data_IF_543621223794
#
_entry.id   IF_543621223794
#
_cell.length_a   1.000
_cell.length_b   1.000
_cell.length_c   1.000
_cell.angle_alpha   90.00
_cell.angle_beta   90.00
_cell.angle_gamma   90.00
#
_symmetry.space_group_name_H-M   'P 1'
#
loop_
_entity.id
_entity.type
_entity.pdbx_description
1 polymer ?
#
# COMPACT_ATOMS: atom_id res chain seq x y z
N UNK A 1 4.34 32.75 -20.68
CA UNK A 1 5.32 32.61 -19.58
C UNK A 1 4.56 31.20 -19.37
N UNK A 2 4.96 30.05 -19.74
CA UNK A 2 4.95 28.26 -19.52
C UNK A 2 4.35 28.21 -17.92
N UNK A 3 3.49 27.54 -16.99
CA UNK A 3 4.23 27.87 -15.71
C UNK A 3 4.49 26.64 -15.45
N UNK A 4 5.48 26.26 -15.18
CA UNK A 4 6.71 25.00 -14.95
C UNK A 4 5.10 24.45 -13.51
N UNK A 5 4.72 23.45 -14.44
CA UNK A 5 3.74 22.36 -13.41
C UNK A 5 5.19 21.82 -12.50
N UNK A 6 5.28 22.13 -11.06
CA UNK A 6 5.49 21.84 -9.62
C UNK A 6 5.71 20.36 -9.55
N UNK A 7 6.01 19.16 -9.80
CA UNK A 7 5.33 17.96 -10.14
C UNK A 7 5.45 17.98 -8.13
N UNK A 8 3.96 17.52 -7.25
CA UNK A 8 4.15 16.80 -5.99
C UNK A 8 5.28 16.37 -5.33
N UNK A 9 5.77 16.37 -4.04
CA UNK A 9 6.75 15.24 -3.58
C UNK A 9 5.97 13.63 -3.67
N UNK A 10 4.35 13.50 -3.17
CA UNK A 10 3.89 12.43 -3.51
C UNK A 10 3.96 11.89 -4.97
N UNK A 11 3.89 12.63 -5.91
CA UNK A 11 4.40 11.84 -7.36
C UNK A 11 5.38 11.94 -7.88
N UNK A 12 6.71 12.66 -6.88
CA UNK A 12 8.18 12.22 -7.31
C UNK A 12 8.69 11.07 -6.43
N UNK A 13 7.76 10.74 -5.21
CA UNK A 13 7.90 9.56 -4.75
C UNK A 13 7.54 8.29 -5.22
N UNK A 14 5.95 7.96 -5.85
CA UNK A 14 5.51 7.34 -7.01
C UNK A 14 6.04 6.62 -7.80
N UNK A 15 7.62 8.14 -8.48
CA UNK A 15 8.04 7.46 -9.72
C UNK A 15 9.21 7.31 -8.95
N UNK A 16 9.62 7.22 -7.78
CA UNK A 16 11.06 6.13 -6.85
C UNK A 16 10.57 4.81 -6.81
N UNK A 17 9.54 5.02 -6.69
CA UNK A 17 8.78 3.40 -6.56
C UNK A 17 8.75 2.42 -7.88
N UNK A 18 8.39 3.36 -8.70
CA UNK A 18 8.20 2.65 -9.92
C UNK A 18 9.43 2.20 -11.13
N UNK A 19 10.24 3.29 -10.76
CA UNK A 19 11.84 3.06 -10.87
C UNK A 19 12.51 1.64 -10.38
N UNK A 20 12.15 0.95 -8.90
CA UNK A 20 12.76 0.32 -8.73
C UNK A 20 11.98 -0.94 -9.01
N UNK A 21 10.58 -1.13 -9.50
CA UNK A 21 9.57 -1.71 -10.23
C UNK A 21 9.99 -2.32 -11.38
N UNK A 22 11.39 -2.03 -12.19
CA UNK A 22 11.34 -2.25 -13.74
C UNK A 22 11.38 -3.44 -13.95
N UNK A 23 11.49 -4.36 -13.63
CA UNK A 23 11.55 -5.62 -13.87
C UNK A 23 10.25 -6.56 -13.34
N UNK A 24 9.22 -5.99 -12.67
CA UNK A 24 8.45 -6.72 -12.22
C UNK A 24 7.16 -5.61 -12.73
N UNK A 25 5.98 -6.50 -13.00
CA UNK A 25 4.69 -5.62 -14.13
C UNK A 25 3.92 -5.36 -13.22
N UNK A 26 3.85 -3.99 -13.32
CA UNK A 26 2.98 -3.64 -12.13
C UNK A 26 1.99 -2.67 -13.04
N UNK A 27 1.05 -2.17 -12.22
CA UNK A 27 0.40 -1.33 -12.29
C UNK A 27 -0.33 0.13 -11.49
N UNK A 28 -0.94 1.17 -12.48
CA UNK A 28 -1.33 2.35 -11.82
C UNK A 28 -2.20 2.27 -11.26
N UNK A 29 -2.47 3.83 -10.48
CA UNK A 29 -4.14 4.04 -10.13
C UNK A 29 -4.94 3.54 -10.92
N UNK A 30 -5.01 4.11 -12.29
CA UNK A 30 -6.35 3.71 -13.46
C UNK A 30 -5.95 2.74 -14.27
N UNK A 31 -5.11 1.78 -13.91
CA UNK A 31 -4.87 0.14 -14.72
C UNK A 31 -5.69 -0.57 -13.79
N UNK A 32 -5.96 -1.22 -14.37
CA UNK A 32 -6.37 -3.12 -14.14
C UNK A 32 -5.58 -3.90 -13.95
N UNK A 33 -4.97 -4.51 -12.32
CA UNK A 33 -4.38 -5.76 -12.22
C UNK A 33 -5.12 -7.10 -13.22
N UNK A 34 -6.09 -6.74 -12.25
CA UNK A 34 -7.27 -8.05 -12.93
C UNK A 34 -8.94 -7.39 -12.07
N UNK A 35 -9.78 -8.21 -12.58
CA UNK A 35 -11.04 -8.21 -12.30
C UNK A 35 -11.45 -8.11 -11.42
N UNK A 36 -11.33 -9.42 -10.48
CA UNK A 36 -11.63 -9.52 -9.20
C UNK A 36 -10.82 -8.96 -8.15
N UNK A 37 -9.80 -8.96 -8.27
CA UNK A 37 -9.25 -7.37 -7.32
C UNK A 37 -9.52 -6.08 -7.29
N UNK A 38 -10.14 -5.83 -8.80
CA UNK A 38 -10.62 -4.40 -9.09
C UNK A 38 -11.82 -4.05 -8.22
N UNK A 39 -13.03 -5.20 -8.47
CA UNK A 39 -14.16 -5.68 -7.52
C UNK A 39 -13.77 -5.50 -6.38
N UNK A 40 -13.10 -5.98 -5.78
CA UNK A 40 -13.08 -5.94 -4.50
C UNK A 40 -12.81 -4.56 -3.95
N UNK A 41 -11.93 -4.18 -4.61
CA UNK A 41 -11.42 -2.44 -4.06
C UNK A 41 -12.43 -1.57 -4.17
N UNK A 42 -13.96 -1.92 -5.56
CA UNK A 42 -14.79 -1.11 -5.39
C UNK A 42 -16.12 -1.54 -4.50
N UNK A 43 -16.03 -2.88 -4.13
CA UNK A 43 -17.05 -3.14 -2.90
C UNK A 43 -16.50 -2.59 -1.82
N UNK A 44 -15.62 -2.41 -1.31
CA UNK A 44 -15.16 -1.86 0.08
C UNK A 44 -15.59 -0.71 0.07
N UNK A 45 -15.69 0.57 1.25
CA UNK A 45 -15.82 1.58 1.20
C UNK A 45 -14.41 2.31 0.87
N UNK A 46 -14.59 3.34 0.32
CA UNK A 46 -13.30 4.28 -0.21
C UNK A 46 -12.57 4.15 1.05
N UNK A 47 -11.08 4.64 0.96
CA UNK A 47 -9.75 5.06 1.88
C UNK A 47 -10.66 6.43 2.70
N UNK A 48 -11.40 7.21 2.33
CA UNK A 48 -11.67 8.39 2.83
C UNK A 48 -12.97 8.22 3.67
N UNK A 49 -14.09 7.26 3.51
CA UNK A 49 -15.08 7.12 3.58
C UNK A 49 -16.45 7.41 2.93
N UNK A 50 -17.38 6.46 2.93
CA UNK A 50 -18.68 6.59 2.03
C UNK A 50 -18.14 5.46 0.91
N UNK A 51 -19.09 6.22 -0.45
CA UNK A 51 -19.25 5.57 -1.23
C UNK A 51 -18.15 5.93 -2.35
N UNK A 52 -17.72 5.18 -3.29
CA UNK A 52 -16.30 5.14 -4.49
C UNK A 52 -15.54 4.23 -4.10
N UNK A 53 -14.53 4.12 -5.32
CA UNK A 53 -13.13 2.85 -5.36
C UNK A 53 -12.41 3.35 -4.92
N UNK A 54 -11.82 2.32 -4.35
CA UNK A 54 -10.19 2.26 -3.48
C UNK A 54 -8.88 2.58 -4.81
N UNK A 55 -7.85 3.19 -5.12
CA UNK A 55 -7.31 3.03 -5.95
C UNK A 55 -5.89 3.13 -5.24
N UNK A 56 -5.01 2.00 -5.22
CA UNK A 56 -3.96 2.05 -5.20
C UNK A 56 -3.51 2.80 -5.73
N UNK A 57 -2.01 3.27 -5.01
CA UNK A 57 -1.29 3.91 -6.54
C UNK A 57 -0.64 3.12 -7.27
N UNK A 58 0.25 2.12 -6.84
CA UNK A 58 0.82 0.94 -7.48
C UNK A 58 0.12 -0.48 -7.35
N UNK A 59 -0.05 -1.38 -7.73
CA UNK A 59 -0.56 -2.27 -7.91
C UNK A 59 0.45 -3.65 -8.55
N UNK A 60 1.15 -4.91 -7.87
CA UNK A 60 1.68 -5.64 -8.56
C UNK A 60 1.35 -6.98 -8.04
N UNK A 61 2.17 -8.46 -8.18
CA UNK A 61 2.01 -9.65 -7.89
C UNK A 61 3.49 -9.71 -7.46
N UNK A 62 3.80 -10.59 -6.45
CA UNK A 62 4.83 -10.72 -5.25
C UNK A 62 4.51 -12.71 -6.32
N UNK A 63 5.50 -13.27 -6.95
CA UNK A 63 5.31 -14.24 -7.20
C UNK A 63 6.06 -15.45 -6.55
N UNK A 64 6.10 -16.24 -6.09
CA UNK A 64 6.74 -17.23 -5.04
C UNK A 64 7.01 -18.58 -5.71
N UNK A 65 8.30 -19.35 -4.82
CA UNK A 65 8.58 -19.87 -5.51
C UNK A 65 8.21 -21.27 -5.48
N UNK A 66 6.75 -21.31 -4.52
CA UNK A 66 5.64 -22.08 -4.85
C UNK A 66 4.35 -22.43 -5.79
N UNK A 67 5.08 -21.12 -6.58
CA UNK A 67 4.00 -20.37 -7.69
C UNK A 67 2.64 -19.56 -7.29
N UNK A 68 2.57 -19.39 -6.21
CA UNK A 68 1.31 -18.55 -5.31
C UNK A 68 1.59 -17.29 -5.96
N UNK A 69 0.56 -16.41 -6.36
CA UNK A 69 0.61 -15.45 -6.81
C UNK A 69 0.04 -14.16 -5.47
N UNK A 70 0.85 -13.62 -4.64
CA UNK A 70 0.09 -12.63 -3.89
C UNK A 70 -0.01 -11.01 -4.42
N UNK A 71 -1.11 -10.83 -3.97
CA UNK A 71 -0.98 -9.26 -4.25
C UNK A 71 -0.11 -8.43 -3.68
N UNK A 72 -0.09 -7.03 -4.23
CA UNK A 72 1.20 -6.05 -3.74
C UNK A 72 0.22 -4.62 -3.56
N UNK A 73 -0.06 -4.28 -2.85
CA UNK A 73 -0.49 -2.83 -2.65
C UNK A 73 0.29 -1.56 -2.21
N UNK A 74 0.52 -0.91 -2.76
CA UNK A 74 1.08 0.34 -2.19
C UNK A 74 0.80 1.48 -2.30
N UNK A 75 0.27 2.25 -1.40
CA UNK A 75 -0.17 3.50 -1.12
C UNK A 75 1.25 4.71 -0.72
N UNK A 76 1.53 5.72 -1.28
CA UNK A 76 2.40 6.59 -1.58
C UNK A 76 1.98 7.91 -1.00
N UNK A 77 2.92 8.65 0.42
CA UNK A 77 2.63 10.06 0.88
C UNK A 77 3.75 10.60 0.92
N UNK A 78 3.68 11.98 0.44
CA UNK A 78 5.09 13.10 0.44
C UNK A 78 5.07 13.79 1.37
N UNK A 79 4.78 13.75 2.95
CA UNK A 79 4.91 14.70 4.31
C UNK A 79 5.48 13.86 5.18
N UNK A 80 6.48 14.44 5.98
CA UNK A 80 6.87 14.10 7.14
C UNK A 80 6.34 13.77 8.04
N UNK A 81 6.28 12.19 8.72
CA UNK A 81 5.17 11.63 9.75
C UNK A 81 3.81 11.11 9.17
N UNK A 82 3.74 10.88 7.54
CA UNK A 82 2.64 10.68 7.08
C UNK A 82 2.89 8.75 6.38
N UNK A 83 3.81 8.27 7.45
CA UNK A 83 4.01 7.02 6.65
C UNK A 83 3.25 6.00 7.74
N UNK A 84 2.50 5.77 8.84
CA UNK A 84 1.95 4.98 9.41
C UNK A 84 1.35 5.51 11.11
N UNK A 85 0.26 5.18 11.16
CA UNK A 85 -0.14 5.85 12.29
C UNK A 85 -0.65 4.15 13.31
N UNK A 86 0.04 3.86 14.26
CA UNK A 86 -0.03 2.79 15.23
C UNK A 86 -0.50 3.80 16.91
N UNK A 87 -0.81 2.13 17.59
CA UNK A 87 -0.84 2.84 18.73
C UNK A 87 0.31 2.09 20.12
N UNK A 88 0.21 1.72 20.89
CA UNK A 88 1.49 2.17 21.76
C UNK A 88 1.97 0.59 22.07
N UNK A 89 1.14 0.22 21.79
CA UNK A 89 1.50 -1.57 21.25
C UNK A 89 2.22 -1.98 19.50
N UNK A 90 1.87 -0.94 19.03
CA UNK A 90 2.50 -0.94 17.24
C UNK A 90 1.29 -1.46 16.59
N UNK A 91 0.30 -1.48 16.96
CA UNK A 91 -1.31 -2.42 16.28
C UNK A 91 -1.07 -0.87 15.28
N UNK A 92 -1.71 -1.18 14.31
CA UNK A 92 -2.32 0.11 13.03
C UNK A 92 -3.63 -0.08 13.37
N UNK A 93 -3.59 1.60 13.55
CA UNK A 93 -4.54 2.07 13.71
C UNK A 93 -6.07 2.71 12.97
N UNK A 94 -6.40 1.51 12.00
CA UNK A 94 -7.34 1.37 11.23
C UNK A 94 -8.66 1.16 11.45
N UNK A 95 -8.81 1.27 12.67
CA UNK A 95 -10.08 1.33 13.59
C UNK A 95 -10.28 2.22 14.72
N UNK A 96 -11.39 3.17 15.01
CA UNK A 96 -11.83 3.59 16.26
C UNK A 96 -12.42 2.92 17.50
N UNK A 97 -12.11 3.63 18.83
CA UNK A 97 -12.71 3.23 19.98
C UNK A 97 -13.90 2.08 19.79
N UNK A 98 -15.00 2.48 18.80
CA UNK A 98 -15.92 1.52 18.77
C UNK A 98 -15.75 0.22 17.64
N UNK A 99 -14.62 0.29 17.17
CA UNK A 99 -14.34 -0.69 16.64
C UNK A 99 -14.57 0.01 14.88
N UNK A 100 -15.04 0.75 14.66
CA UNK A 100 -15.60 1.51 13.36
C UNK A 100 -14.43 2.08 12.23
N UNK A 101 -14.31 1.94 11.31
CA UNK A 101 -12.99 2.35 10.01
C UNK A 101 -12.69 3.85 10.69
N UNK A 102 -11.44 3.93 10.79
CA UNK A 102 -10.75 5.60 11.27
C UNK A 102 -10.60 5.89 9.96
N UNK A 103 -10.70 6.38 8.95
CA UNK A 103 -11.21 6.83 7.92
C UNK A 103 -9.69 7.63 7.35
N UNK A 104 -9.95 8.77 8.52
CA UNK A 104 -8.61 9.36 8.81
C UNK A 104 -7.37 9.34 8.77
N UNK A 105 -7.15 8.11 9.66
CA UNK A 105 -6.19 7.42 9.77
C UNK A 105 -5.94 6.62 8.29
N UNK A 106 -7.03 5.83 7.96
CA UNK A 106 -6.74 5.43 6.55
C UNK A 106 -6.25 6.34 5.34
N UNK A 107 -7.09 6.92 5.24
CA UNK A 107 -6.70 8.56 4.55
C UNK A 107 -5.17 9.00 4.12
N UNK A 108 -4.72 9.56 5.61
CA UNK A 108 -4.13 9.87 5.79
C UNK A 108 -2.42 9.66 5.67
N UNK A 109 -2.50 7.90 6.39
CA UNK A 109 -0.86 7.46 6.30
C UNK A 109 -1.06 6.61 5.32
N UNK A 110 0.37 6.42 4.85
CA UNK A 110 0.26 5.16 3.77
C UNK A 110 0.58 3.98 3.91
N UNK A 111 0.48 3.27 5.06
CA UNK A 111 0.60 2.18 5.57
C UNK A 111 -0.84 1.49 6.14
N UNK A 112 -1.41 2.52 6.50
CA UNK A 112 -2.90 2.56 6.78
C UNK A 112 -3.73 2.17 5.85
N UNK A 113 -3.46 2.97 4.49
CA UNK A 113 -4.10 3.00 3.84
C UNK A 113 -3.88 1.75 2.64
N UNK A 114 -2.50 1.07 2.41
CA UNK A 114 -1.88 0.13 1.75
C UNK A 114 -2.85 -1.29 2.50
N UNK A 115 -3.11 -0.62 4.13
CA UNK A 115 -4.11 -1.99 4.71
C UNK A 115 -5.08 -2.25 4.64
N UNK A 116 -5.67 -1.15 4.58
CA UNK A 116 -7.22 -0.57 4.26
C UNK A 116 -7.38 -1.53 2.65
N UNK A 117 -6.51 -1.23 1.92
CA UNK A 117 -7.13 -2.27 0.71
C UNK A 117 -6.54 -3.37 0.68
N UNK A 118 -5.85 -4.16 1.82
CA UNK A 118 -5.56 -5.63 1.64
C UNK A 118 -6.60 -5.83 2.66
N UNK A 119 -7.83 -5.55 3.52
CA UNK A 119 -8.52 -5.67 4.04
C UNK A 119 -9.73 -6.22 2.81
N UNK A 120 -9.60 -4.89 1.79
CA UNK A 120 -11.31 -4.55 0.79
C UNK A 120 -10.90 -5.86 -0.20
N UNK A 121 -9.45 -6.42 -0.50
CA UNK A 121 -9.08 -7.53 -1.22
C UNK A 121 -9.96 -8.67 -0.35
N UNK A 122 -9.45 -9.10 0.80
CA UNK A 122 -9.53 -10.26 1.41
C UNK A 122 -10.84 -10.51 2.04
N UNK A 123 -11.35 -9.45 2.22
CA UNK A 123 -12.73 -9.76 2.37
C UNK A 123 -13.74 -9.59 1.47
N UNK A 124 -13.38 -9.45 0.10
CA UNK A 124 -14.39 -9.39 -1.35
C UNK A 124 -13.92 -10.06 -1.99
N UNK A 125 -12.97 -11.47 -2.06
CA UNK A 125 -12.12 -12.34 -2.81
C UNK A 125 -12.49 -13.71 -2.41
N UNK A 126 -12.42 -14.78 -2.98
CA UNK A 126 -11.95 -16.31 -2.39
C UNK A 126 -10.78 -16.50 -2.79
N UNK A 127 -9.99 -15.92 -4.18
CA UNK A 127 -9.33 -16.82 -4.92
C UNK A 127 -7.77 -16.23 -3.97
N UNK A 128 -8.38 -15.30 -2.96
CA UNK A 128 -6.71 -14.09 -2.45
C UNK A 128 -7.11 -14.97 -0.95
N UNK A 129 -6.26 -15.40 -0.27
CA UNK A 129 -5.85 -15.93 1.28
C UNK A 129 -4.97 -15.02 1.73
N UNK A 130 -4.12 -14.03 0.78
CA UNK A 130 -2.87 -13.52 1.20
C UNK A 130 -2.54 -11.96 0.70
N UNK A 131 -2.43 -10.76 1.45
CA UNK A 131 -1.88 -9.65 0.86
C UNK A 131 -0.86 -8.70 1.18
N UNK A 132 -0.21 -8.22 0.18
CA UNK A 132 1.64 -7.79 0.92
C UNK A 132 1.16 -6.23 0.96
N UNK A 133 0.75 -5.56 1.97
CA UNK A 133 0.32 -3.88 2.23
C UNK A 133 1.80 -3.14 2.35
N UNK A 134 1.82 -2.52 1.55
CA UNK A 134 3.51 -1.53 1.11
C UNK A 134 2.78 -0.11 1.20
N UNK A 135 3.27 0.55 2.13
CA UNK A 135 3.07 1.90 2.50
C UNK A 135 4.89 2.68 2.75
N UNK A 136 4.81 3.69 1.62
CA UNK A 136 6.17 4.37 1.28
C UNK A 136 5.85 5.82 1.39
N UNK A 137 6.60 6.53 2.12
CA UNK A 137 6.47 8.17 2.57
C UNK A 137 8.18 8.96 1.92
N UNK A 138 7.92 9.98 1.10
CA UNK A 138 9.14 10.52 0.92
C UNK A 138 8.73 12.40 1.59
N UNK A 139 9.78 12.97 1.86
CA UNK A 139 9.32 13.84 2.39
C UNK A 139 11.18 14.70 2.36
N UNK A 140 11.03 16.05 1.67
CA UNK A 140 12.27 17.07 1.78
C UNK A 140 13.05 17.36 3.17
N UNK A 141 14.17 17.45 2.96
CA UNK A 141 14.80 18.08 4.34
C UNK A 141 16.18 18.78 3.83
N UNK A 142 16.61 19.60 4.81
CA UNK A 142 17.51 20.50 4.47
C UNK A 142 18.99 19.73 3.67
N UNK A 143 19.18 18.69 3.80
CA UNK A 143 20.09 17.47 3.62
C UNK A 143 19.63 16.75 2.03
N UNK A 144 18.34 16.58 2.15
CA UNK A 144 18.06 16.13 0.58
C UNK A 144 16.88 15.44 1.22
N UNK A 145 15.83 14.28 -0.15
CA UNK A 145 14.61 13.58 0.33
C UNK A 145 15.13 12.05 1.12
N UNK A 146 14.45 12.18 2.44
CA UNK A 146 13.97 10.88 3.03
C UNK A 146 13.20 10.15 2.78
N UNK A 147 13.32 8.77 1.99
CA UNK A 147 12.18 7.79 2.01
C UNK A 147 12.15 6.98 3.10
N UNK A 148 11.02 6.66 3.97
CA UNK A 148 10.43 5.72 4.66
C UNK A 148 9.55 4.61 4.37
N UNK A 149 9.55 3.41 4.56
CA UNK A 149 8.55 1.97 4.27
C UNK A 149 8.39 1.52 5.05
N UNK A 150 7.14 1.15 5.10
CA UNK A 150 6.71 0.17 6.09
C UNK A 150 5.72 -1.28 5.19
N UNK A 151 6.48 -2.40 5.09
CA UNK A 151 5.87 -3.78 4.67
C UNK A 151 5.29 -4.69 5.86
N UNK A 152 3.69 -4.80 5.46
CA UNK A 152 2.67 -5.51 6.09
C UNK A 152 2.45 -6.85 5.28
N UNK A 153 2.40 -7.74 5.88
CA UNK A 153 1.64 -9.00 5.52
C UNK A 153 0.20 -9.38 6.14
N UNK A 154 -0.76 -9.50 5.49
CA UNK A 154 -2.03 -9.58 5.63
C UNK A 154 -2.66 -10.73 4.95
N UNK A 155 -3.34 -11.77 5.87
CA UNK A 155 -3.92 -13.01 5.57
C UNK A 155 -5.20 -13.38 6.36
N UNK A 156 -5.88 -14.30 5.64
CA UNK A 156 -7.06 -15.01 6.36
C UNK A 156 -6.70 -15.71 7.33
N UNK A 157 -5.93 -16.64 7.64
CA UNK A 157 -5.01 -17.40 8.66
C UNK A 157 -4.75 -16.81 9.63
N UNK A 158 -4.42 -15.24 9.52
CA UNK A 158 -4.42 -14.59 10.77
C UNK A 158 -5.20 -13.41 11.21
N UNK A 159 -6.71 -13.70 10.90
CA UNK A 159 -7.71 -13.36 11.48
C UNK A 159 -7.43 -11.61 10.66
N UNK A 160 -7.01 -11.34 9.30
CA UNK A 160 -6.73 -9.94 8.66
C UNK A 160 -5.73 -9.30 9.63
N UNK A 161 -4.97 -9.42 10.53
CA UNK A 161 -3.95 -9.23 11.26
C UNK A 161 -3.02 -8.45 10.44
N UNK A 162 -2.72 -7.19 10.39
CA UNK A 162 -1.52 -6.71 9.68
C UNK A 162 -0.27 -7.25 10.82
N UNK A 163 0.58 -7.74 10.13
CA UNK A 163 2.28 -8.26 10.47
C UNK A 163 3.23 -7.50 10.04
N UNK A 164 3.92 -6.92 10.70
CA UNK A 164 5.25 -6.45 9.76
C UNK A 164 6.07 -7.62 9.53
N UNK A 165 6.60 -7.34 8.35
CA UNK A 165 7.51 -8.08 7.58
C UNK A 165 8.79 -8.13 7.46
N UNK A 166 9.79 -7.00 8.00
CA UNK A 166 10.76 -6.54 8.26
C UNK A 166 11.17 -4.58 7.76
N UNK A 167 12.38 -5.03 7.93
CA UNK A 167 12.66 -3.41 7.51
C UNK A 167 13.31 -3.25 6.23
N UNK A 168 12.65 -2.61 5.74
CA UNK A 168 13.26 -2.52 3.96
C UNK A 168 13.78 -0.77 3.59
N UNK A 169 14.27 -0.49 2.88
CA UNK A 169 14.49 1.03 2.37
C UNK A 169 14.24 0.98 1.36
N UNK A 170 13.78 -0.17 0.09
CA UNK A 170 13.29 0.06 -1.08
C UNK A 170 12.65 -1.43 -1.35
N UNK A 171 12.31 -0.95 -2.51
CA UNK A 171 11.37 -2.27 -3.36
C UNK A 171 12.51 -3.39 -3.97
N UNK A 172 13.82 -3.56 -3.80
CA UNK A 172 14.33 -4.81 -4.65
C UNK A 172 13.84 -6.16 -3.69
N UNK A 173 13.52 -5.76 -2.23
CA UNK A 173 13.40 -7.14 -1.57
C UNK A 173 12.45 -7.75 -2.14
N UNK A 174 10.91 -7.27 -3.10
CA UNK A 174 9.89 -8.13 -4.03
C UNK A 174 10.69 -8.82 -5.38
N UNK A 175 11.88 -8.80 -5.92
CA UNK A 175 12.70 -9.17 -6.73
C UNK A 175 13.03 -10.71 -6.41
N UNK A 176 14.06 -11.11 -5.04
CA UNK A 176 14.54 -11.78 -4.05
C UNK A 176 13.46 -12.95 -4.28
N UNK A 177 12.29 -12.57 -3.76
CA UNK A 177 11.34 -13.86 -3.58
C UNK A 177 10.90 -14.18 -4.42
N UNK A 178 11.01 -13.99 -5.78
CA UNK A 178 11.14 -14.11 -7.59
C UNK A 178 12.21 -15.31 -7.81
N UNK A 179 12.71 -15.45 -7.07
CA UNK A 179 13.94 -15.91 -7.64
C UNK A 179 14.36 -17.16 -6.59
N UNK A 180 13.81 -17.24 -5.68
CA UNK A 180 14.45 -18.16 -4.77
C UNK A 180 12.64 -19.40 -4.43
#
# INVERSE_FOLDING_TARGET
>A
MATKNVRSIEEQVEDWCKAQLRSIKYYTKTESINSEIEEALRKAPSKSGGEGANYPDIKCFLETSDMRRIPVMIEVKGRKGDLIKCDKNGDICNLNKDKEPHYGNIAKYAVNGAVHYAHAILNNTESYKEVVAIGVNGYDTSIGRIYEMGVYYVSKENLFVPKKVGEYTDLFFLFFYQNT
#
